data_IF_606963227032
#
_entry.id   IF_606963227032
#
_cell.length_a   1.000
_cell.length_b   1.000
_cell.length_c   1.000
_cell.angle_alpha   90.00
_cell.angle_beta   90.00
_cell.angle_gamma   90.00
#
_symmetry.space_group_name_H-M   'P 1'
#
loop_
_entity.id
_entity.type
_entity.pdbx_description
1 polymer ?
#
# COMPACT_ATOMS: atom_id res chain seq x y z
N UNK A 1 5.63 -12.43 21.89
CA UNK A 1 4.82 -12.45 20.34
C UNK A 1 3.53 -11.31 20.73
N UNK A 2 4.05 -10.23 19.54
CA UNK A 2 2.44 -8.95 19.59
C UNK A 2 1.57 -9.99 19.01
N UNK A 3 0.37 -9.58 19.72
CA UNK A 3 -1.01 -10.39 19.26
C UNK A 3 -2.01 -9.06 18.53
N UNK A 4 -1.44 -9.54 17.29
CA UNK A 4 -2.22 -8.37 16.64
C UNK A 4 -3.48 -8.45 16.24
N UNK A 5 -4.41 -7.76 16.13
CA UNK A 5 -6.09 -7.58 16.76
C UNK A 5 -6.51 -8.08 14.74
N UNK A 6 -7.40 -8.92 14.41
CA UNK A 6 -7.96 -9.04 13.56
C UNK A 6 -9.12 -7.69 13.12
N UNK A 7 -8.74 -7.43 11.88
CA UNK A 7 -9.37 -6.39 11.19
C UNK A 7 -11.00 -6.33 10.99
N UNK A 8 -11.82 -6.15 11.54
CA UNK A 8 -13.35 -6.26 11.41
C UNK A 8 -14.00 -5.79 10.56
N UNK A 9 -13.47 -4.58 9.88
CA UNK A 9 -14.21 -3.43 8.99
C UNK A 9 -14.36 -4.14 7.57
N UNK A 10 -14.21 -3.40 6.76
CA UNK A 10 -14.60 -4.61 5.06
C UNK A 10 -13.59 -4.94 4.73
N UNK A 11 -13.56 -5.96 4.13
CA UNK A 11 -12.48 -6.35 3.45
C UNK A 11 -13.01 -7.53 2.31
N UNK A 12 -13.49 -6.60 1.15
CA UNK A 12 -13.56 -7.40 0.13
C UNK A 12 -12.45 -8.72 -0.53
N UNK A 13 -13.20 -9.13 -0.96
CA UNK A 13 -12.25 -10.69 -1.84
C UNK A 13 -11.64 -10.29 -3.05
N UNK A 14 -11.67 -9.08 -3.31
CA UNK A 14 -11.20 -8.77 -4.65
C UNK A 14 -11.38 -7.05 -4.45
N UNK A 15 -9.97 -6.74 -4.21
CA UNK A 15 -9.40 -5.47 -3.59
C UNK A 15 -8.91 -4.86 -5.27
N UNK A 16 -8.80 -3.76 -5.85
CA UNK A 16 -8.32 -3.20 -6.98
C UNK A 16 -6.65 -3.37 -6.82
N UNK A 17 -6.04 -3.52 -7.96
CA UNK A 17 -4.46 -3.61 -7.68
C UNK A 17 -3.94 -2.00 -7.47
N UNK A 18 -5.13 -0.99 -7.54
CA UNK A 18 -4.95 0.52 -7.47
C UNK A 18 -5.16 0.73 -5.83
N UNK A 19 -5.52 0.02 -5.18
CA UNK A 19 -5.66 -0.25 -3.81
C UNK A 19 -4.32 -0.52 -2.92
N UNK A 20 -3.58 -1.42 -3.60
CA UNK A 20 -2.84 -2.44 -2.98
C UNK A 20 -1.39 -1.51 -3.07
N UNK A 21 -0.86 -1.68 -2.41
CA UNK A 21 0.88 -1.58 -1.14
C UNK A 21 1.44 -2.81 -1.45
N UNK A 22 2.87 -2.90 -1.93
CA UNK A 22 3.40 -4.00 -1.28
C UNK A 22 4.91 -3.46 -0.11
N UNK A 23 5.14 -4.51 0.57
CA UNK A 23 6.52 -4.03 0.83
C UNK A 23 7.23 -5.69 0.60
N UNK A 24 8.26 -5.07 0.00
CA UNK A 24 9.49 -6.12 -0.70
C UNK A 24 11.21 -5.70 -1.04
N UNK A 25 11.42 -6.57 -1.45
CA UNK A 25 12.97 -6.37 -1.16
C UNK A 25 13.54 -5.73 -2.35
N UNK A 26 14.11 -4.67 -2.65
CA UNK A 26 14.95 -4.06 -3.83
C UNK A 26 16.06 -3.62 -3.47
N UNK A 27 16.75 -3.76 -3.95
CA UNK A 27 18.39 -3.52 -3.81
C UNK A 27 18.70 -3.83 -2.62
N UNK A 28 18.44 -5.30 -2.24
CA UNK A 28 18.86 -6.11 -0.81
C UNK A 28 18.20 -5.03 0.45
N UNK A 29 17.44 -4.21 0.12
CA UNK A 29 16.78 -2.81 0.96
C UNK A 29 15.09 -3.28 0.72
N UNK A 30 14.51 -3.66 2.09
CA UNK A 30 12.55 -3.57 2.37
C UNK A 30 12.49 -1.96 1.62
N UNK A 31 11.34 -1.79 0.47
CA UNK A 31 10.88 -0.87 -0.05
C UNK A 31 9.46 -1.02 0.24
N UNK A 32 8.70 0.13 0.62
CA UNK A 32 7.59 0.35 -0.03
C UNK A 32 7.12 0.53 -1.60
N UNK A 33 6.33 -0.67 -2.17
CA UNK A 33 6.27 -0.61 -3.85
C UNK A 33 4.76 -1.12 -3.88
N UNK A 34 4.36 -0.37 -5.35
CA UNK A 34 3.23 -0.38 -6.02
C UNK A 34 3.49 -1.15 -7.53
N UNK A 35 2.12 -1.29 -7.79
CA UNK A 35 1.93 -1.96 -9.54
C UNK A 35 1.07 -0.71 -9.92
N UNK A 36 1.67 -0.11 -11.12
CA UNK A 36 0.98 0.50 -11.70
C UNK A 36 1.10 0.47 -13.40
N UNK A 37 -0.47 0.66 -13.93
CA UNK A 37 -0.65 0.42 -14.90
C UNK A 37 -1.51 1.30 -15.98
N UNK A 38 -0.33 1.64 -16.93
CA UNK A 38 -1.01 3.21 -17.88
C UNK A 38 -2.17 3.01 -18.76
N UNK A 39 -2.53 3.83 -19.08
CA UNK A 39 -3.88 3.19 -20.12
C UNK A 39 -3.34 2.80 -21.32
N UNK A 40 -2.09 3.05 -21.72
CA UNK A 40 -1.15 2.13 -22.76
C UNK A 40 -0.83 0.43 -22.54
N UNK A 41 -1.57 -0.42 -20.76
CA UNK A 41 -1.47 -1.27 -20.96
C UNK A 41 -0.01 -1.27 -20.23
N UNK A 42 1.17 -0.33 -20.19
CA UNK A 42 2.37 -0.80 -19.58
C UNK A 42 2.45 -0.38 -17.89
N UNK A 43 3.17 -1.76 -17.55
CA UNK A 43 3.00 -2.04 -15.64
C UNK A 43 4.62 -1.28 -15.18
N UNK A 44 4.41 -0.55 -14.26
CA UNK A 44 5.51 0.25 -13.64
C UNK A 44 5.79 -0.25 -11.94
N UNK A 45 6.52 -0.24 -11.81
CA UNK A 45 6.78 -1.03 -10.01
C UNK A 45 7.70 -0.02 -9.52
N UNK A 46 6.89 1.19 -9.26
CA UNK A 46 7.76 2.40 -8.38
C UNK A 46 8.09 1.47 -7.06
N UNK A 47 9.29 1.73 -6.80
CA UNK A 47 9.11 2.02 -5.19
C UNK A 47 9.96 2.75 -4.25
N UNK A 48 9.81 3.24 -3.12
CA UNK A 48 10.46 4.32 -1.84
C UNK A 48 10.90 3.39 -1.08
N UNK A 49 11.92 3.99 -0.71
CA UNK A 49 12.66 3.64 1.22
C UNK A 49 12.17 4.73 1.89
N UNK A 50 11.13 6.19 1.80
CA UNK A 50 11.01 6.75 2.69
C UNK A 50 10.63 6.58 3.83
N UNK A 51 9.68 5.14 4.05
CA UNK A 51 8.70 5.30 4.85
C UNK A 51 9.20 4.28 5.72
N UNK A 52 10.43 3.93 6.50
CA UNK A 52 11.10 2.60 7.18
C UNK A 52 10.12 1.98 8.09
N UNK A 53 9.07 3.45 8.91
CA UNK A 53 7.95 2.77 9.93
C UNK A 53 7.54 2.38 10.01
N UNK A 54 6.82 2.20 8.44
CA UNK A 54 5.23 1.60 7.80
C UNK A 54 5.84 0.42 7.26
N UNK A 55 7.63 -0.20 6.67
CA UNK A 55 7.71 -1.37 6.62
C UNK A 55 8.28 -1.94 7.66
N UNK A 56 8.50 -1.73 8.49
CA UNK A 56 8.43 -2.21 10.14
C UNK A 56 7.03 -2.23 10.50
N UNK A 57 6.13 -1.93 10.56
CA UNK A 57 4.86 -2.11 10.25
C UNK A 57 4.15 -3.54 9.84
N UNK A 58 4.21 -3.56 8.93
CA UNK A 58 3.72 -4.55 8.27
C UNK A 58 5.15 -5.62 8.25
N UNK A 59 5.70 -5.64 8.30
CA UNK A 59 6.87 -6.60 8.75
C UNK A 59 6.30 -7.62 10.16
N UNK A 60 6.17 -6.79 11.27
CA UNK A 60 6.46 -7.29 12.53
C UNK A 60 4.64 -8.03 12.36
N UNK A 61 3.73 -7.56 11.58
CA UNK A 61 2.63 -8.53 11.47
C UNK A 61 2.59 -10.10 10.77
N UNK A 62 3.31 -9.44 9.52
CA UNK A 62 3.69 -10.89 8.50
C UNK A 62 4.64 -11.85 9.19
N UNK A 63 5.76 -11.74 9.85
CA UNK A 63 6.35 -12.17 11.06
C UNK A 63 5.62 -12.76 12.06
N UNK A 64 4.34 -11.91 12.65
CA UNK A 64 4.26 -12.79 13.62
C UNK A 64 2.75 -13.60 13.17
N UNK A 65 2.38 -13.67 12.25
CA UNK A 65 1.69 -14.54 11.87
C UNK A 65 1.78 -15.69 10.96
N UNK A 66 3.01 -15.33 10.00
CA UNK A 66 3.20 -16.35 9.26
C UNK A 66 5.10 -16.47 9.23
N UNK A 67 5.63 -15.98 9.94
CA UNK A 67 7.15 -16.88 10.46
C UNK A 67 7.41 -15.88 9.24
N UNK A 68 7.35 -15.22 8.12
CA UNK A 68 7.62 -14.56 7.17
C UNK A 68 7.30 -13.34 6.80
N UNK A 69 8.34 -12.31 6.68
CA UNK A 69 8.64 -10.89 6.18
C UNK A 69 7.82 -10.47 4.82
N UNK A 70 7.29 -9.47 4.57
CA UNK A 70 7.31 -8.86 3.51
C UNK A 70 5.83 -9.07 2.54
N UNK A 71 5.36 -8.59 1.49
CA UNK A 71 3.96 -8.69 0.76
C UNK A 71 3.41 -7.61 1.14
N UNK A 72 1.85 -8.14 0.78
CA UNK A 72 0.90 -6.90 0.68
C UNK A 72 -0.07 -6.23 1.57
N UNK A 73 -0.20 -4.77 1.94
CA UNK A 73 -0.97 -4.21 2.67
C UNK A 73 -2.14 -3.13 2.36
N UNK A 74 -2.67 -2.80 2.98
CA UNK A 74 -3.55 -1.73 2.61
C UNK A 74 -3.52 -0.79 3.67
N UNK A 75 -4.18 0.53 3.02
CA UNK A 75 -4.31 1.93 4.09
C UNK A 75 -5.60 2.62 3.70
N UNK A 76 -6.78 2.64 4.57
CA UNK A 76 -7.63 2.92 4.02
C UNK A 76 -7.87 4.43 4.55
N UNK A 77 -9.22 4.85 4.07
CA UNK A 77 -9.36 6.43 4.45
C UNK A 77 -9.13 6.79 5.98
N UNK A 78 -9.52 5.87 6.85
CA UNK A 78 -9.00 6.03 8.45
C UNK A 78 -7.80 5.90 8.46
N UNK A 79 -6.60 5.80 7.62
CA UNK A 79 -5.39 6.20 7.87
C UNK A 79 -5.02 4.48 8.41
N UNK A 80 -5.99 3.13 8.54
CA UNK A 80 -5.42 2.08 9.32
C UNK A 80 -4.77 1.27 8.00
N UNK A 81 -3.27 1.06 8.46
CA UNK A 81 -2.68 -0.28 8.07
C UNK A 81 -2.90 -1.50 8.40
N UNK A 82 -3.79 -2.11 6.97
CA UNK A 82 -4.36 -3.10 6.92
C UNK A 82 -3.51 -4.53 6.29
N UNK A 83 -3.23 -5.57 6.94
CA UNK A 83 -1.89 -6.66 6.28
C UNK A 83 -2.49 -7.83 6.38
N UNK A 84 -3.03 -8.46 4.79
CA UNK A 84 -3.86 -9.75 4.72
C UNK A 84 -2.11 -10.62 5.02
N UNK A 85 -3.04 -12.07 6.29
CA UNK A 85 -1.61 -12.89 5.87
C UNK A 85 -2.24 -14.05 5.05
N UNK A 86 -0.72 -14.74 5.27
CA UNK A 86 -0.97 -16.01 4.13
C UNK A 86 -1.25 -17.41 4.76
N UNK A 87 -2.22 -17.65 4.70
CA UNK A 87 -2.60 -18.93 4.96
C UNK A 87 -3.87 -18.93 6.12
N UNK A 88 -4.11 -17.82 5.95
CA UNK A 88 -5.82 -17.52 6.45
C UNK A 88 -6.27 -16.23 5.45
N UNK A 89 -7.67 -16.27 5.57
CA UNK A 89 -8.39 -15.28 5.05
C UNK A 89 -8.84 -13.70 5.97
N UNK A 90 -8.28 -13.98 7.21
CA UNK A 90 -7.70 -13.10 8.10
C UNK A 90 -7.39 -11.40 7.62
N UNK A 91 -7.27 -10.41 7.78
CA UNK A 91 -6.84 -9.40 7.77
C UNK A 91 -6.79 -8.96 9.10
N UNK A 92 -5.36 -8.18 9.82
CA UNK A 92 -4.74 -7.69 10.86
C UNK A 92 -4.39 -6.58 10.57
N UNK A 93 -4.82 -5.64 11.79
CA UNK A 93 -4.67 -4.08 11.83
C UNK A 93 -3.32 -4.03 12.49
N UNK A 94 -2.13 -3.28 11.76
CA UNK A 94 -0.89 -3.02 12.03
C UNK A 94 -1.06 -1.38 12.91
N UNK A 95 -1.75 -0.85 12.80
CA UNK A 95 -2.02 0.21 13.30
C UNK A 95 -2.56 1.35 12.41
N UNK A 96 -2.04 2.53 12.74
CA UNK A 96 -2.37 3.76 11.89
C UNK A 96 -1.28 4.66 11.67
N UNK A 97 -1.06 4.95 10.07
CA UNK A 97 -0.21 5.59 9.30
C UNK A 97 -0.31 6.76 8.49
N UNK A 98 0.12 8.16 8.75
CA UNK A 98 -1.06 9.24 8.09
C UNK A 98 -0.09 9.50 7.25
N UNK A 99 1.32 9.40 7.05
CA UNK A 99 2.13 10.13 6.15
C UNK A 99 1.81 9.50 4.47
N UNK A 100 1.65 11.03 3.87
CA UNK A 100 1.73 10.44 2.51
C UNK A 100 2.81 9.55 2.06
N UNK A 101 2.36 8.54 1.10
CA UNK A 101 3.35 7.66 0.52
C UNK A 101 3.57 8.23 -1.18
N UNK A 102 4.71 8.29 -1.33
CA UNK A 102 4.89 9.07 -2.66
C UNK A 102 5.90 8.25 -3.41
N UNK A 103 5.92 8.13 -4.65
CA UNK A 103 7.19 7.59 -5.86
C UNK A 103 6.98 8.33 -6.75
N UNK A 104 8.59 8.47 -7.09
CA UNK A 104 8.92 8.60 -8.24
C UNK A 104 9.16 8.27 -9.31
N UNK A 105 8.31 8.60 -10.75
CA UNK A 105 8.51 7.94 -11.92
C UNK A 105 8.42 8.89 -12.89
N UNK A 106 9.71 9.40 -13.59
CA UNK A 106 10.02 9.56 -14.74
C UNK A 106 10.11 11.33 -14.73
N UNK A 107 10.49 11.64 -13.10
CA UNK A 107 10.16 13.09 -12.96
C UNK A 107 8.96 13.25 -12.60
N UNK A 108 7.65 12.16 -12.66
CA UNK A 108 6.29 12.59 -11.98
C UNK A 108 6.07 11.77 -10.58
N UNK A 109 5.40 12.70 -10.22
CA UNK A 109 4.61 11.99 -8.40
C UNK A 109 3.78 11.07 -8.57
N UNK A 110 4.02 9.80 -8.35
CA UNK A 110 2.52 9.09 -8.18
C UNK A 110 2.64 8.96 -6.33
N UNK A 111 1.39 8.98 -5.82
CA UNK A 111 1.12 9.12 -4.79
C UNK A 111 -0.77 8.53 -4.56
N UNK A 112 -1.01 8.96 -3.14
CA UNK A 112 -2.47 8.22 -2.64
C UNK A 112 -3.23 9.62 -2.57
N UNK A 113 -2.81 10.89 -3.14
CA UNK A 113 -3.37 12.21 -2.94
C UNK A 113 -4.36 12.32 -4.16
N UNK A 114 -5.26 13.24 -3.84
CA UNK A 114 -6.38 13.41 -5.08
C UNK A 114 -5.48 14.34 -6.41
N UNK A 115 -4.78 14.41 -6.50
CA UNK A 115 -3.42 15.42 -7.23
C UNK A 115 -3.81 14.33 -8.59
N UNK A 116 -3.43 15.33 -9.85
CA UNK A 116 -3.10 14.81 -10.80
C UNK A 116 -1.16 14.45 -11.29
N UNK A 117 -0.60 13.98 -12.21
CA UNK A 117 0.92 14.16 -12.35
C UNK A 117 1.67 15.32 -12.05
N UNK A 118 0.67 16.46 -12.70
CA UNK A 118 1.21 18.15 -12.63
C UNK A 118 0.98 18.68 -11.26
N UNK A 119 0.53 18.00 -10.11
CA UNK A 119 0.44 18.42 -9.28
C UNK A 119 -0.81 19.49 -8.80
N UNK A 120 -1.97 18.62 -9.91
CA UNK A 120 -3.27 19.62 -9.51
C UNK A 120 -4.04 19.14 -8.88
N UNK A 121 -5.11 19.50 -8.09
CA UNK A 121 -5.70 18.84 -7.56
C UNK A 121 -7.02 18.64 -8.12
N UNK A 122 -7.52 16.96 -8.09
CA UNK A 122 -8.36 16.60 -9.17
C UNK A 122 -10.02 17.28 -9.07
N UNK A 123 -10.59 17.28 -9.90
CA UNK A 123 -12.02 17.08 -10.13
C UNK A 123 -13.05 16.27 -10.21
N UNK A 124 -14.24 16.25 -10.28
CA UNK A 124 -14.99 15.09 -10.11
C UNK A 124 -15.09 14.82 -11.55
N UNK A 125 -14.79 13.49 -12.13
CA UNK A 125 -14.60 13.15 -13.25
C UNK A 125 -13.46 12.47 -13.77
N UNK A 126 -12.27 13.65 -13.28
CA UNK A 126 -11.08 13.17 -13.64
C UNK A 126 -10.33 11.99 -13.34
N UNK A 127 -9.18 11.64 -14.03
CA UNK A 127 -8.57 10.07 -13.81
C UNK A 127 -7.53 10.30 -12.63
N UNK A 128 -8.25 9.48 -11.41
CA UNK A 128 -7.29 8.97 -10.27
C UNK A 128 -5.49 8.46 -10.71
N UNK A 129 -4.78 8.90 -10.74
CA UNK A 129 -3.54 8.51 -10.93
C UNK A 129 -3.04 8.19 -9.82
N UNK A 130 -2.96 6.51 -9.32
CA UNK A 130 -2.03 6.15 -8.36
C UNK A 130 -2.48 5.51 -7.32
N UNK A 131 -2.25 5.21 -6.02
CA UNK A 131 -2.64 4.06 -5.07
C UNK A 131 -4.03 5.07 -4.47
N UNK A 132 -5.13 4.41 -4.79
CA UNK A 132 -5.84 5.03 -3.86
C UNK A 132 -6.42 4.54 -2.89
N UNK A 133 -6.82 5.01 -1.66
CA UNK A 133 -7.35 4.48 -0.26
C UNK A 133 -7.98 3.21 -0.78
N UNK A 134 -7.36 2.01 -0.35
CA UNK A 134 -7.81 0.98 -0.44
C UNK A 134 -9.02 0.60 0.92
N UNK A 135 -9.97 0.54 0.33
CA UNK A 135 -10.85 -0.28 1.35
C UNK A 135 -10.64 -1.60 1.15
N UNK A 136 -9.91 -2.66 2.23
CA UNK A 136 -9.51 -3.68 1.91
C UNK A 136 -10.41 -4.36 1.58
#
# INVERSE_FOLDING_TARGET
>A
MAKFEVFKGNCPKSVSKDAKYSVRLVDGKPKVTIVYETDEGERWYPSTDAHPRLVEMVNNVKISVSGKPYGAFYINEFHQVIVPAVGTIEYYLAGEYSESIRFEFEGKIISGEPKDFDGRPLEPGDVWVGPRAGIP
#
